data_IF_079419700498
#
_entry.id   IF_079419700498
#
_cell.length_a   1.000
_cell.length_b   1.000
_cell.length_c   1.000
_cell.angle_alpha   90.00
_cell.angle_beta   90.00
_cell.angle_gamma   90.00
#
_symmetry.space_group_name_H-M   'P 1'
#
loop_
_entity.id
_entity.type
_entity.pdbx_description
1 polymer ?
#
# COMPACT_ATOMS: atom_id res chain seq x y z
N UNK A 1 12.01 7.68 -13.54
CA UNK A 1 12.11 9.15 -12.54
C UNK A 1 11.17 8.75 -11.36
N UNK A 2 11.66 9.25 -10.47
CA UNK A 2 11.56 9.60 -9.14
C UNK A 2 10.20 10.62 -9.11
N UNK A 3 9.18 10.67 -8.56
CA UNK A 3 8.03 11.66 -8.92
C UNK A 3 8.05 12.69 -7.31
N UNK A 4 8.10 13.49 -7.35
CA UNK A 4 8.33 14.51 -6.75
C UNK A 4 7.29 14.42 -5.24
N UNK A 5 7.67 14.24 -3.77
CA UNK A 5 7.11 13.82 -3.24
C UNK A 5 6.76 15.24 -1.89
N UNK A 6 5.94 15.74 -1.77
CA UNK A 6 5.78 17.08 -0.26
C UNK A 6 5.93 16.67 0.90
N UNK A 7 7.08 17.77 1.79
CA UNK A 7 6.55 17.39 2.71
C UNK A 7 5.31 17.48 3.74
N UNK A 8 4.77 16.91 5.06
CA UNK A 8 4.37 17.48 5.40
C UNK A 8 3.96 18.63 6.03
N UNK A 9 4.67 19.55 5.95
CA UNK A 9 4.85 21.25 6.62
C UNK A 9 3.76 21.65 5.89
N UNK A 10 2.77 22.65 6.64
CA UNK A 10 1.73 23.26 5.94
C UNK A 10 2.30 24.56 4.90
N UNK A 11 3.80 24.67 5.23
CA UNK A 11 4.06 25.90 3.85
C UNK A 11 4.59 25.00 2.82
N UNK A 12 5.42 23.48 2.90
CA UNK A 12 5.33 22.66 1.84
C UNK A 12 4.00 22.42 0.94
N UNK A 13 3.24 22.41 1.67
CA UNK A 13 1.51 22.02 1.22
C UNK A 13 1.22 23.29 0.76
N UNK A 14 1.21 24.29 0.91
CA UNK A 14 0.44 25.53 0.24
C UNK A 14 1.22 25.90 -0.31
N UNK A 15 2.65 25.99 -0.98
CA UNK A 15 3.43 26.30 -1.70
C UNK A 15 3.07 25.30 -2.93
N UNK A 16 3.19 24.05 -2.43
CA UNK A 16 3.14 23.14 -3.52
C UNK A 16 1.67 23.20 -4.35
N UNK A 17 0.58 23.53 -3.64
CA UNK A 17 -0.90 23.82 -4.36
C UNK A 17 -0.62 25.01 -4.95
N UNK A 18 -0.10 26.29 -4.81
CA UNK A 18 -0.19 27.42 -5.23
C UNK A 18 1.12 27.44 -6.30
N UNK A 19 1.70 26.51 -6.69
CA UNK A 19 2.87 26.43 -7.78
C UNK A 19 1.98 25.23 -8.78
N UNK A 20 0.84 24.77 -8.42
CA UNK A 20 0.13 23.90 -9.57
C UNK A 20 1.08 22.94 -9.82
N UNK A 21 2.19 22.49 -8.74
CA UNK A 21 2.78 21.13 -8.79
C UNK A 21 2.12 19.82 -8.93
N UNK A 22 1.03 19.85 -8.32
CA UNK A 22 -0.05 18.65 -8.08
C UNK A 22 -0.94 18.22 -9.43
N UNK A 23 -1.03 19.82 -10.57
CA UNK A 23 -1.95 19.14 -11.49
C UNK A 23 -1.59 18.33 -12.40
N UNK A 24 -0.11 18.01 -12.69
CA UNK A 24 0.81 17.53 -13.30
C UNK A 24 0.51 15.87 -12.75
N UNK A 25 0.82 15.70 -11.42
CA UNK A 25 0.98 14.39 -10.63
C UNK A 25 -0.50 13.61 -10.95
N UNK A 26 -1.54 14.32 -11.32
CA UNK A 26 -3.07 13.31 -11.97
C UNK A 26 -2.91 13.51 -13.10
N UNK A 27 -2.33 14.67 -13.83
CA UNK A 27 -2.67 14.39 -15.31
C UNK A 27 -1.78 13.54 -16.19
N UNK A 28 -0.67 13.18 -15.13
CA UNK A 28 0.36 11.90 -15.73
C UNK A 28 -0.29 10.54 -14.69
N UNK A 29 -1.46 10.50 -14.90
CA UNK A 29 -2.05 9.20 -15.11
C UNK A 29 -1.01 8.01 -15.50
N UNK A 30 0.89 7.92 -14.90
CA UNK A 30 1.63 7.34 -15.49
C UNK A 30 1.25 5.75 -14.53
N UNK A 31 0.46 6.34 -13.10
CA UNK A 31 0.32 5.15 -12.31
C UNK A 31 -0.55 4.65 -12.83
N UNK A 32 -0.52 2.67 -13.34
CA UNK A 32 -1.40 2.47 -13.98
C UNK A 32 -2.97 2.26 -13.11
N UNK A 33 -4.49 2.53 -14.20
CA UNK A 33 -5.29 2.66 -13.28
C UNK A 33 -5.90 1.31 -12.46
N UNK A 34 -5.27 0.36 -12.21
CA UNK A 34 -5.53 -0.45 -11.11
C UNK A 34 -5.08 -0.12 -9.98
N UNK A 35 -3.58 0.40 -10.03
CA UNK A 35 -3.01 0.88 -8.83
C UNK A 35 -3.79 2.17 -7.85
N UNK A 36 -4.17 3.14 -8.89
CA UNK A 36 -5.18 4.50 -8.15
C UNK A 36 -6.47 3.42 -7.63
N UNK A 37 -7.08 2.35 -8.41
CA UNK A 37 -8.29 1.80 -7.67
C UNK A 37 -7.67 1.03 -6.18
N UNK A 38 -6.57 0.86 -6.40
CA UNK A 38 -6.41 -0.06 -5.10
C UNK A 38 -5.69 0.81 -3.83
N UNK A 39 -5.14 1.99 -4.56
CA UNK A 39 -4.84 3.31 -3.40
C UNK A 39 -6.13 3.76 -2.62
N UNK A 40 -7.12 3.97 -3.61
CA UNK A 40 -8.66 4.48 -3.43
C UNK A 40 -9.24 3.19 -2.12
N UNK A 41 -9.20 2.33 -2.52
CA UNK A 41 -10.28 1.21 -1.99
C UNK A 41 -9.04 0.51 -0.23
N UNK A 42 -7.91 0.97 -0.48
CA UNK A 42 -7.50 0.48 0.59
C UNK A 42 -7.45 2.13 2.17
N UNK A 43 -7.82 3.18 1.28
CA UNK A 43 -8.00 4.50 1.85
C UNK A 43 -9.29 4.07 2.64
N UNK A 44 -10.49 4.05 1.48
CA UNK A 44 -12.07 3.24 2.16
C UNK A 44 -12.18 1.78 3.07
N UNK A 45 -11.13 1.28 2.83
CA UNK A 45 -11.14 0.45 4.27
C UNK A 45 -10.37 0.89 5.92
N UNK A 46 -9.32 1.69 5.22
CA UNK A 46 -8.99 2.48 6.39
C UNK A 46 -9.97 3.53 7.28
N UNK A 47 -10.40 4.09 6.44
CA UNK A 47 -11.40 5.01 6.99
C UNK A 47 -13.34 4.08 7.43
N UNK A 48 -13.37 3.10 7.01
CA UNK A 48 -15.03 2.77 7.22
C UNK A 48 -14.23 1.84 8.53
N UNK A 49 -12.91 1.61 9.19
CA UNK A 49 -12.73 0.81 10.06
C UNK A 49 -13.24 1.39 11.61
N UNK A 50 -13.72 0.62 12.33
CA UNK A 50 -13.77 0.90 13.94
C UNK A 50 -12.37 1.65 14.59
N UNK A 51 -11.17 1.16 14.08
CA UNK A 51 -9.77 1.53 14.47
C UNK A 51 -9.55 3.01 13.38
N UNK A 52 -9.98 3.79 12.53
CA UNK A 52 -9.72 4.73 11.77
C UNK A 52 -8.93 5.80 12.19
N UNK A 53 -8.98 6.10 14.06
CA UNK A 53 -8.56 7.23 14.63
C UNK A 53 -6.94 7.07 15.04
N UNK A 54 -6.66 5.58 15.05
CA UNK A 54 -5.38 4.92 15.12
C UNK A 54 -4.58 4.45 14.05
N UNK A 55 -5.57 3.87 12.92
CA UNK A 55 -4.75 3.13 11.55
C UNK A 55 -4.89 4.38 10.63
N UNK A 56 -5.47 4.73 10.38
CA UNK A 56 -6.09 6.32 9.36
C UNK A 56 -4.65 7.15 9.37
N UNK A 57 -3.69 6.66 9.27
CA UNK A 57 -2.08 7.09 8.95
C UNK A 57 -1.18 7.38 8.17
N UNK A 58 -0.54 8.54 7.12
CA UNK A 58 -0.97 10.06 7.31
C UNK A 58 -2.27 10.14 7.07
N UNK A 59 -3.04 11.21 7.54
CA UNK A 59 -4.23 11.67 7.04
C UNK A 59 -3.87 12.63 6.23
N UNK A 60 -4.93 12.89 5.54
CA UNK A 60 -5.05 13.96 4.52
C UNK A 60 -4.43 15.42 4.82
N UNK A 61 -3.74 16.05 4.28
CA UNK A 61 -3.70 17.67 3.86
C UNK A 61 -3.69 18.30 2.85
N UNK A 62 -4.79 18.87 2.32
CA UNK A 62 -5.82 19.06 1.56
C UNK A 62 -6.04 20.49 1.66
N UNK A 63 -5.89 21.19 0.59
CA UNK A 63 -5.56 22.74 0.64
C UNK A 63 -7.66 22.85 0.38
N UNK A 64 -8.47 24.10 1.12
CA UNK A 64 -9.79 23.95 0.53
C UNK A 64 -9.26 24.93 -0.55
N UNK A 65 -10.18 24.28 -2.07
CA UNK A 65 -10.34 24.84 -2.97
C UNK A 65 -10.75 26.30 -3.14
N UNK A 66 -12.14 26.13 -2.20
CA UNK A 66 -13.09 27.45 -2.13
C UNK A 66 -11.53 28.75 -1.23
N UNK A 67 -11.08 28.75 -0.47
CA UNK A 67 -10.27 29.09 0.61
C UNK A 67 -8.42 28.77 0.46
N UNK A 68 -7.72 29.30 0.06
CA UNK A 68 -6.93 28.60 -0.52
C UNK A 68 -5.75 28.71 0.80
N UNK A 69 -6.15 29.45 2.19
CA UNK A 69 -5.34 29.94 3.33
C UNK A 69 -5.61 28.72 4.04
N UNK A 70 -6.49 27.95 4.02
CA UNK A 70 -6.96 27.16 5.17
C UNK A 70 -6.97 25.43 4.18
N UNK A 71 -6.91 24.95 5.14
CA UNK A 71 -6.62 23.36 4.79
C UNK A 71 -8.16 22.28 5.37
N UNK A 72 -8.66 22.26 4.02
CA UNK A 72 -10.26 21.06 4.25
C UNK A 72 -9.79 20.18 4.59
N UNK A 73 -8.73 19.29 4.45
CA UNK A 73 -8.58 18.30 5.62
C UNK A 73 -6.78 18.44 6.37
N UNK A 74 -7.36 18.55 7.98
CA UNK A 74 -5.99 19.29 8.28
C UNK A 74 -5.60 18.07 9.18
N UNK A 75 -4.54 17.41 9.44
CA UNK A 75 -4.07 16.36 10.34
C UNK A 75 -4.09 16.61 11.96
N UNK A 76 -4.38 18.26 12.62
CA UNK A 76 -4.40 18.56 13.81
C UNK A 76 -5.80 18.11 13.84
N UNK A 77 -7.22 18.29 12.72
CA UNK A 77 -8.24 18.74 13.19
C UNK A 77 -9.02 17.96 12.45
N UNK A 78 -8.99 16.40 12.74
CA UNK A 78 -9.06 15.17 11.83
C UNK A 78 -10.99 15.33 11.49
N UNK A 79 -11.60 15.39 10.71
CA UNK A 79 -13.10 14.96 10.22
C UNK A 79 -13.39 13.81 9.17
N UNK A 80 -13.44 12.81 9.79
CA UNK A 80 -13.56 11.55 9.28
C UNK A 80 -14.96 11.30 8.23
N UNK A 81 -15.93 12.24 9.01
CA UNK A 81 -17.11 12.32 8.26
C UNK A 81 -17.47 12.97 6.42
N UNK A 82 -16.75 14.45 6.74
CA UNK A 82 -16.54 15.10 5.93
C UNK A 82 -15.62 14.24 4.41
N UNK A 83 -14.58 13.63 5.19
CA UNK A 83 -13.30 12.67 4.35
C UNK A 83 -13.92 11.75 3.94
N UNK A 84 -15.32 11.34 4.56
CA UNK A 84 -15.62 9.78 3.70
C UNK A 84 -16.88 10.70 2.80
N UNK A 85 -17.25 11.52 2.81
CA UNK A 85 -17.88 12.09 2.09
C UNK A 85 -17.62 12.75 0.61
N UNK A 86 -16.28 13.09 0.52
CA UNK A 86 -15.27 13.30 -0.32
C UNK A 86 -14.69 11.97 -1.27
N UNK A 87 -14.45 11.09 -0.37
CA UNK A 87 -13.97 10.09 -1.10
C UNK A 87 -15.03 8.65 -1.43
N UNK A 88 -15.98 9.08 -1.44
CA UNK A 88 -17.82 8.43 -1.73
C UNK A 88 -17.75 9.14 -3.42
N UNK A 89 -17.60 10.76 -3.34
CA UNK A 89 -17.17 11.43 -4.54
C UNK A 89 -16.36 11.00 -5.53
N UNK A 90 -15.20 10.46 -4.88
CA UNK A 90 -14.34 9.80 -5.98
C UNK A 90 -14.52 8.84 -6.90
N UNK A 91 -15.13 9.29 -7.95
CA UNK A 91 -15.16 8.59 -9.01
C UNK A 91 -14.57 7.39 -9.36
N UNK A 92 -15.12 5.83 -10.15
CA UNK A 92 -14.52 5.00 -10.31
C UNK A 92 -13.48 5.08 -11.08
N UNK A 93 -12.52 4.40 -11.25
CA UNK A 93 -11.24 4.12 -12.55
C UNK A 93 -11.95 3.78 -13.89
N UNK A 94 -13.06 3.15 -14.01
CA UNK A 94 -13.56 3.03 -15.52
C UNK A 94 -14.44 4.27 -15.74
N UNK A 95 -15.11 5.14 -14.90
CA UNK A 95 -15.26 6.37 -15.04
C UNK A 95 -14.29 7.19 -15.36
N UNK A 96 -12.42 7.18 -15.22
CA UNK A 96 -12.11 8.06 -14.81
C UNK A 96 -11.18 7.54 -16.38
N UNK A 97 -11.39 6.40 -17.35
CA UNK A 97 -10.96 5.99 -18.66
C UNK A 97 -11.53 6.17 -19.39
N UNK A 98 -12.35 6.95 -19.18
CA UNK A 98 -13.76 6.87 -20.44
C UNK A 98 -13.55 8.93 -21.08
N UNK A 99 -12.74 9.16 -20.25
CA UNK A 99 -13.13 10.84 -20.82
C UNK A 99 -12.06 11.33 -20.60
N UNK A 100 -11.65 12.50 -20.74
CA UNK A 100 -10.08 13.63 -20.71
C UNK A 100 -10.27 13.51 -19.30
N UNK A 101 -9.13 13.88 -18.67
CA UNK A 101 -8.79 14.48 -17.46
C UNK A 101 -9.45 15.65 -16.76
N UNK A 102 -9.68 16.09 -17.89
CA UNK A 102 -10.34 17.91 -17.59
C UNK A 102 -12.28 17.59 -17.59
N UNK A 103 -12.46 16.90 -18.26
CA UNK A 103 -14.09 16.53 -17.80
C UNK A 103 -14.05 15.47 -16.76
N UNK A 104 -13.12 14.92 -16.58
CA UNK A 104 -13.40 13.90 -15.18
C UNK A 104 -13.11 14.69 -13.76
N UNK A 105 -12.30 15.58 -14.03
CA UNK A 105 -12.07 16.35 -12.67
C UNK A 105 -13.44 17.61 -12.78
N UNK A 106 -13.86 18.13 -13.81
CA UNK A 106 -15.29 18.90 -13.74
C UNK A 106 -16.18 17.79 -13.10
N UNK A 107 -16.30 16.58 -13.70
CA UNK A 107 -17.41 15.41 -12.73
C UNK A 107 -17.27 15.69 -11.59
N UNK A 108 -16.56 15.14 -11.26
CA UNK A 108 -15.94 15.20 -9.35
C UNK A 108 -16.29 16.96 -8.90
N UNK A 109 -15.76 18.01 -9.25
CA UNK A 109 -16.16 19.28 -9.04
C UNK A 109 -17.81 19.22 -8.77
N UNK A 110 -18.41 18.96 -9.63
CA UNK A 110 -20.03 18.70 -9.14
C UNK A 110 -20.57 18.15 -8.06
N UNK A 111 -19.75 16.83 -8.23
CA UNK A 111 -20.34 16.09 -6.96
C UNK A 111 -19.78 16.50 -5.66
N UNK A 112 -18.43 16.68 -5.58
CA UNK A 112 -17.73 17.53 -4.16
C UNK A 112 -16.71 17.61 -4.81
N UNK A 113 -16.33 19.22 -4.45
CA UNK A 113 -14.92 19.91 -4.63
C UNK A 113 -13.92 19.49 -4.12
N UNK A 114 -14.02 18.51 -2.45
CA UNK A 114 -12.73 17.87 -2.81
C UNK A 114 -11.87 16.64 -3.07
N UNK A 115 -13.23 16.05 -3.88
CA UNK A 115 -13.02 14.67 -4.54
C UNK A 115 -12.16 14.71 -4.97
N UNK A 116 -11.47 15.25 -5.91
CA UNK A 116 -10.02 15.56 -7.06
C UNK A 116 -9.29 15.82 -6.13
N UNK A 117 -9.14 17.07 -5.41
CA UNK A 117 -7.62 17.38 -4.40
C UNK A 117 -7.70 16.35 -3.25
N UNK A 118 -8.69 15.30 -3.19
CA UNK A 118 -8.34 14.51 -2.06
C UNK A 118 -7.33 13.25 -2.87
N UNK A 119 -8.39 12.69 -4.05
CA UNK A 119 -7.88 11.72 -5.35
C UNK A 119 -6.28 11.95 -5.29
N UNK A 120 -6.37 13.21 -6.00
CA UNK A 120 -4.45 14.10 -5.87
C UNK A 120 -3.45 13.76 -4.81
N UNK A 121 -3.87 14.21 -3.65
CA UNK A 121 -3.43 13.51 -2.66
C UNK A 121 -3.34 12.01 -2.11
N UNK A 122 -4.40 11.08 -2.37
CA UNK A 122 -4.37 9.84 -2.49
C UNK A 122 -3.09 9.18 -3.37
N UNK A 123 -3.00 9.85 -4.31
CA UNK A 123 -1.96 9.00 -5.73
C UNK A 123 -0.19 10.00 -5.46
N UNK A 124 -0.47 11.37 -5.04
CA UNK A 124 0.62 11.86 -4.82
C UNK A 124 1.78 11.26 -3.10
N UNK A 125 0.98 11.04 -2.39
CA UNK A 125 1.24 10.85 -0.93
C UNK A 125 1.90 9.12 -0.82
N UNK A 126 1.32 8.45 -2.32
CA UNK A 126 2.14 7.01 -2.18
C UNK A 126 3.51 7.18 -2.39
N UNK A 127 4.40 7.12 -1.68
CA UNK A 127 6.00 6.99 -1.86
C UNK A 127 6.09 5.76 -2.10
N UNK A 128 5.95 5.21 -1.84
CA UNK A 128 6.48 3.78 -2.70
C UNK A 128 6.71 3.05 -4.05
N UNK A 129 5.98 3.79 -4.45
CA UNK A 129 5.79 3.88 -6.34
C UNK A 129 5.27 2.39 -6.71
N UNK A 130 4.25 2.38 -6.09
CA UNK A 130 3.59 1.06 -6.35
C UNK A 130 3.46 0.70 -7.93
N UNK A 131 3.76 -0.37 -8.41
CA UNK A 131 3.15 -0.36 -10.13
C UNK A 131 2.40 -2.06 -10.61
N UNK A 132 1.84 -2.36 -11.01
CA UNK A 132 0.92 -3.49 -11.32
C UNK A 132 2.38 -3.82 -12.20
N UNK A 133 2.76 -5.44 -11.60
CA UNK A 133 3.58 -6.17 -12.67
C UNK A 133 2.50 -6.90 -13.90
N UNK A 134 3.23 -6.78 -14.82
CA UNK A 134 2.54 -7.17 -16.58
C UNK A 134 2.65 -8.73 -15.64
N UNK A 135 1.61 -9.49 -16.81
CA UNK A 135 1.21 -10.98 -16.69
C UNK A 135 2.99 -11.89 -17.17
N UNK A 136 3.42 -11.63 -17.64
CA UNK A 136 5.07 -11.94 -18.28
C UNK A 136 6.15 -12.05 -17.39
N UNK A 137 5.57 -10.96 -15.75
CA UNK A 137 6.36 -10.72 -14.39
C UNK A 137 5.66 -10.95 -13.58
N UNK A 138 4.84 -11.84 -13.47
CA UNK A 138 3.91 -11.89 -12.36
C UNK A 138 4.53 -13.90 -11.74
N UNK A 139 4.61 -13.63 -10.29
CA UNK A 139 4.69 -15.11 -10.03
C UNK A 139 3.85 -16.53 -9.73
N UNK A 140 4.08 -17.07 -11.01
CA UNK A 140 2.59 -17.76 -10.93
C UNK A 140 2.11 -18.65 -9.95
N UNK A 141 2.79 -18.88 -9.12
CA UNK A 141 2.70 -19.84 -7.78
C UNK A 141 1.78 -19.02 -6.84
N UNK A 142 1.33 -17.70 -6.89
CA UNK A 142 0.89 -16.69 -5.86
C UNK A 142 -1.25 -16.87 -6.51
N UNK A 143 -1.24 -17.97 -7.78
CA UNK A 143 -2.30 -17.80 -8.14
C UNK A 143 -3.53 -16.50 -8.26
N UNK A 144 -2.85 -15.52 -8.52
CA UNK A 144 -3.77 -14.14 -9.05
C UNK A 144 -2.64 -13.30 -9.95
N UNK A 145 -3.95 -12.27 -10.43
CA UNK A 145 -3.41 -11.45 -11.50
C UNK A 145 -3.27 -10.04 -10.61
N UNK A 146 -3.42 -9.84 -9.69
CA UNK A 146 -3.65 -8.92 -9.11
C UNK A 146 -1.94 -8.71 -7.62
N UNK A 147 -1.24 -8.57 -8.88
CA UNK A 147 0.63 -8.51 -8.07
C UNK A 147 1.18 -6.98 -8.19
N UNK A 148 1.66 -6.34 -7.66
CA UNK A 148 2.10 -5.01 -7.36
C UNK A 148 3.44 -4.78 -6.49
N UNK A 149 4.40 -4.07 -7.66
CA UNK A 149 6.13 -4.53 -6.97
C UNK A 149 6.03 -2.59 -6.15
N UNK A 150 6.11 -2.61 -5.27
CA UNK A 150 7.03 -1.33 -4.43
C UNK A 150 8.56 -0.83 -4.67
N UNK A 151 8.39 0.18 -5.49
CA UNK A 151 9.81 0.49 -6.31
C UNK A 151 10.37 1.16 -5.48
N UNK A 152 9.77 1.85 -4.66
CA UNK A 152 10.85 3.33 -3.60
C UNK A 152 11.06 2.59 -2.28
N UNK A 153 11.95 2.67 -1.59
CA UNK A 153 12.04 2.47 -0.22
C UNK A 153 12.90 4.18 -0.30
N UNK A 154 12.87 5.13 1.49
CA UNK A 154 13.63 6.37 1.54
C UNK A 154 15.25 5.76 1.52
N UNK A 155 15.85 6.37 0.57
CA UNK A 155 17.38 6.09 -0.14
C UNK A 155 18.28 5.72 1.42
N UNK A 156 18.08 6.57 2.88
CA UNK A 156 18.73 5.98 3.93
C UNK A 156 18.22 4.49 4.45
N UNK A 157 16.84 4.38 4.37
CA UNK A 157 16.40 2.96 4.73
C UNK A 157 17.20 1.76 3.39
N UNK A 158 16.98 1.92 2.16
CA UNK A 158 17.55 1.18 1.31
C UNK A 158 18.83 0.59 1.45
N UNK A 159 20.38 2.08 1.80
CA UNK A 159 21.40 2.09 2.07
C UNK A 159 21.68 0.94 3.33
N UNK A 160 21.23 1.32 4.51
CA UNK A 160 21.05 0.52 5.64
C UNK A 160 20.62 -1.04 5.13
N UNK A 161 19.40 -1.42 4.49
CA UNK A 161 19.28 -2.69 3.89
C UNK A 161 20.33 -3.38 2.99
N UNK A 162 20.89 -2.54 2.63
CA UNK A 162 21.81 -3.02 1.29
C UNK A 162 23.22 -3.57 2.43
N UNK A 163 23.31 -2.77 2.97
CA UNK A 163 24.96 -2.81 3.95
C UNK A 163 24.24 -4.02 5.08
N UNK A 164 23.28 -4.36 5.77
CA UNK A 164 23.10 -5.00 6.22
C UNK A 164 23.02 -6.74 5.30
N UNK A 165 22.62 -6.80 4.20
CA UNK A 165 22.59 -7.56 3.14
C UNK A 165 23.91 -8.41 2.84
N UNK A 166 24.66 -7.38 2.50
CA UNK A 166 26.03 -7.90 2.88
C UNK A 166 27.01 -8.46 3.62
N UNK A 167 26.45 -8.54 5.09
CA UNK A 167 26.60 -8.69 6.14
C UNK A 167 26.27 -9.98 7.19
N UNK A 168 24.67 -10.19 6.82
CA UNK A 168 24.19 -11.41 7.23
C UNK A 168 23.14 -11.87 6.12
N UNK A 169 23.17 -11.55 4.54
CA UNK A 169 22.62 -12.44 3.81
C UNK A 169 21.25 -11.66 3.69
N UNK A 170 20.22 -12.25 3.11
CA UNK A 170 19.10 -12.21 3.05
C UNK A 170 17.90 -13.14 2.31
N UNK A 171 16.68 -13.08 2.54
CA UNK A 171 15.84 -13.91 1.88
C UNK A 171 14.52 -13.59 2.09
N UNK A 172 13.23 -14.18 1.68
CA UNK A 172 11.95 -13.46 1.32
C UNK A 172 10.60 -14.51 2.76
N UNK A 173 10.05 -13.84 2.54
CA UNK A 173 9.09 -13.92 3.62
C UNK A 173 7.83 -13.57 3.11
N UNK A 174 6.62 -13.46 3.44
CA UNK A 174 4.99 -13.24 3.67
C UNK A 174 5.03 -12.24 5.30
N UNK A 175 4.34 -11.32 4.75
CA UNK A 175 3.70 -10.71 5.77
C UNK A 175 1.83 -10.43 5.56
N UNK A 176 0.90 -10.78 6.42
CA UNK A 176 -0.29 -10.30 6.60
C UNK A 176 -0.98 -9.25 7.36
N UNK A 177 -1.60 -8.43 6.79
CA UNK A 177 -2.27 -7.48 7.44
C UNK A 177 -3.68 -7.30 7.04
N UNK A 178 -4.89 -7.38 7.61
CA UNK A 178 -5.99 -6.32 7.50
C UNK A 178 -5.83 -5.50 6.49
N UNK A 179 -7.01 -5.68 5.61
CA UNK A 179 -6.98 -4.44 4.67
C UNK A 179 -7.05 -3.05 4.95
N UNK A 180 -7.50 -2.98 5.88
CA UNK A 180 -7.15 -1.52 6.19
C UNK A 180 -6.07 -1.01 7.10
N UNK A 181 -5.59 -1.81 7.05
CA UNK A 181 -3.96 -1.45 7.55
C UNK A 181 -2.92 -1.07 6.45
N UNK A 182 -3.54 -1.78 5.17
CA UNK A 182 -2.13 -1.23 4.30
C UNK A 182 -2.46 0.23 3.91
N UNK A 183 -3.05 1.15 4.11
CA UNK A 183 -3.32 2.86 3.89
C UNK A 183 -1.81 3.43 4.53
N UNK A 184 -1.84 2.91 5.80
CA UNK A 184 -0.92 2.96 6.55
C UNK A 184 0.57 2.54 6.19
N UNK A 185 0.68 1.36 5.87
CA UNK A 185 1.66 0.27 5.69
C UNK A 185 2.16 0.66 3.77
N UNK A 186 1.51 1.15 3.00
CA UNK A 186 2.23 1.82 1.73
C UNK A 186 2.73 2.96 1.94
N UNK A 187 2.78 3.56 3.19
CA UNK A 187 2.98 5.23 3.06
C UNK A 187 4.52 5.58 4.25
N UNK A 188 4.20 4.72 5.35
CA UNK A 188 5.02 4.57 6.76
C UNK A 188 6.16 3.25 6.53
N UNK A 189 5.45 2.12 5.27
CA UNK A 189 6.01 0.93 5.50
C UNK A 189 5.67 0.06 6.74
N UNK A 190 5.87 -1.38 6.94
CA UNK A 190 6.12 -1.77 8.01
C UNK A 190 6.03 -1.91 9.14
N UNK A 191 5.71 -1.34 10.25
CA UNK A 191 6.04 -0.53 11.50
C UNK A 191 5.94 -1.72 12.55
N UNK A 192 6.93 -1.82 13.77
CA UNK A 192 6.68 -2.59 14.44
C UNK A 192 5.86 -2.11 15.54
N UNK A 193 4.71 -3.08 15.68
CA UNK A 193 3.31 -2.58 16.40
C UNK A 193 3.25 -2.98 17.92
N UNK A 194 4.48 -3.84 18.03
CA UNK A 194 4.07 -4.52 19.52
C UNK A 194 4.27 -3.73 20.64
N UNK A 195 3.73 -3.81 21.87
CA UNK A 195 2.94 -2.89 22.82
C UNK A 195 2.84 -1.89 22.48
N UNK A 196 2.25 -1.17 21.34
CA UNK A 196 1.75 0.03 20.93
C UNK A 196 -0.01 -0.35 20.63
N UNK A 197 -0.38 0.63 20.69
CA UNK A 197 -2.07 1.08 20.37
C UNK A 197 -2.34 0.24 19.00
N UNK A 198 -0.94 -0.01 18.00
CA UNK A 198 -1.54 -0.54 16.67
C UNK A 198 -1.30 -1.85 17.13
N UNK A 199 -0.89 -3.21 18.32
CA UNK A 199 -0.93 -4.21 18.59
C UNK A 199 -2.31 -4.32 18.11
N UNK A 200 -2.80 -5.56 17.43
CA UNK A 200 -3.97 -6.49 16.80
C UNK A 200 -3.99 -7.60 17.72
N UNK A 201 -2.57 -8.31 17.42
CA UNK A 201 -2.25 -10.41 17.78
C UNK A 201 -0.94 -10.00 18.76
N UNK A 202 -1.23 -10.54 19.83
CA UNK A 202 0.40 -10.89 20.79
C UNK A 202 1.53 -11.05 20.68
N UNK A 203 2.36 -10.06 21.07
CA UNK A 203 3.66 -10.54 20.45
C UNK A 203 4.51 -11.81 21.29
N UNK A 204 4.03 -12.76 20.90
CA UNK A 204 4.37 -14.33 21.14
C UNK A 204 6.00 -14.35 21.30
N UNK A 205 6.57 -13.53 20.81
CA UNK A 205 8.14 -14.02 20.27
C UNK A 205 8.83 -12.31 20.44
N UNK A 206 8.24 -11.64 21.10
CA UNK A 206 8.32 -10.68 21.38
C UNK A 206 8.69 -9.28 20.54
N UNK A 207 9.09 -8.29 20.46
CA UNK A 207 8.82 -6.74 19.79
C UNK A 207 8.90 -6.58 18.12
N UNK A 208 8.39 -6.98 17.01
CA UNK A 208 8.81 -6.53 16.30
C UNK A 208 7.47 -7.28 14.71
N UNK A 209 8.04 -6.96 13.90
CA UNK A 209 7.40 -7.03 12.37
C UNK A 209 6.82 -8.30 12.03
N UNK A 210 5.95 -8.96 12.50
CA UNK A 210 6.10 -10.59 11.97
C UNK A 210 6.15 -11.29 10.57
N UNK A 211 6.84 -12.13 10.05
CA UNK A 211 6.76 -13.11 9.03
C UNK A 211 6.86 -14.05 9.20
N UNK A 212 6.22 -15.05 7.95
CA UNK A 212 6.17 -16.48 7.86
C UNK A 212 6.63 -16.38 6.20
N UNK A 213 7.81 -17.59 5.98
CA UNK A 213 8.23 -18.11 5.04
C UNK A 213 6.84 -18.74 4.05
N UNK A 214 5.75 -18.99 4.67
CA UNK A 214 4.79 -19.90 4.62
C UNK A 214 3.67 -19.09 4.27
N UNK A 215 3.00 -18.95 2.97
CA UNK A 215 1.98 -17.74 2.67
C UNK A 215 0.46 -17.91 3.14
N UNK A 216 0.22 -19.23 3.92
CA UNK A 216 -1.09 -19.72 4.23
C UNK A 216 -0.94 -19.07 5.72
N UNK A 217 0.31 -18.95 6.64
CA UNK A 217 -0.02 -18.64 7.66
C UNK A 217 -0.22 -16.59 7.77
N UNK A 218 0.55 -16.56 6.37
CA UNK A 218 0.43 -14.79 6.53
C UNK A 218 -1.07 -14.64 5.92
N UNK A 219 -1.89 -15.28 5.04
CA UNK A 219 -3.35 -14.95 4.81
C UNK A 219 -4.25 -15.64 6.12
N UNK A 220 -3.77 -16.22 6.61
CA UNK A 220 -3.87 -16.20 8.09
C UNK A 220 -4.25 -15.00 8.98
N UNK A 221 -3.13 -13.93 8.62
CA UNK A 221 -3.68 -12.49 9.22
C UNK A 221 -3.77 -11.24 8.70
N UNK A 222 -4.64 -11.43 6.86
CA UNK A 222 -5.15 -10.98 6.17
C UNK A 222 -6.65 -10.39 6.25
N UNK A 223 -6.88 -11.69 7.72
CA UNK A 223 -8.71 -11.43 7.94
C UNK A 223 -9.02 -12.92 7.66
N UNK A 224 -8.39 -13.81 6.84
CA UNK A 224 -8.67 -15.25 7.20
C UNK A 224 -7.87 -15.87 8.74
N UNK A 225 -9.58 -16.26 9.60
CA UNK A 225 -8.46 -17.15 10.57
C UNK A 225 -7.64 -17.99 10.93
N UNK A 226 -7.51 -17.24 12.32
CA UNK A 226 -6.31 -17.01 12.98
C UNK A 226 -5.33 -18.34 12.81
N UNK A 227 -3.90 -17.38 13.14
CA UNK A 227 -2.93 -18.43 13.83
C UNK A 227 -1.34 -17.28 13.86
N UNK A 228 -0.63 -17.51 15.39
CA UNK A 228 0.55 -17.26 15.21
C UNK A 228 1.76 -17.08 14.13
N UNK A 229 2.23 -15.62 14.69
CA UNK A 229 3.66 -15.57 13.64
C UNK A 229 4.79 -14.66 14.51
N UNK A 230 5.87 -14.67 13.82
CA UNK A 230 7.36 -13.94 14.84
C UNK A 230 7.96 -12.70 13.96
N UNK A 231 8.62 -11.81 14.51
CA UNK A 231 9.41 -11.03 14.47
C UNK A 231 10.43 -10.75 13.31
N UNK A 232 10.66 -9.37 12.70
CA UNK A 232 11.49 -9.03 11.31
C UNK A 232 11.64 -7.52 11.37
N UNK A 233 12.35 -7.01 10.58
CA UNK A 233 12.42 -5.06 9.95
C UNK A 233 12.84 -5.59 8.52
N UNK A 234 12.04 -4.78 7.34
CA UNK A 234 12.29 -4.59 5.96
C UNK A 234 12.03 -3.96 5.24
N UNK A 235 12.86 -3.67 4.23
CA UNK A 235 12.58 -2.68 2.74
C UNK A 235 12.41 -3.74 1.80
N UNK A 236 11.70 -3.18 0.67
CA UNK A 236 11.08 -3.74 -0.26
C UNK A 236 10.43 -4.95 -0.05
N UNK A 237 9.04 -5.04 -1.28
CA UNK A 237 8.16 -5.95 -0.64
C UNK A 237 7.23 -5.79 -1.93
N UNK A 238 6.65 -6.84 -2.69
CA UNK A 238 5.68 -7.38 -3.42
C UNK A 238 4.28 -7.44 -2.48
N UNK A 239 3.28 -6.45 -3.46
CA UNK A 239 1.84 -6.71 -2.59
C UNK A 239 1.12 -7.63 -3.58
N UNK A 240 0.50 -8.86 -2.98
CA UNK A 240 -0.56 -9.72 -3.44
C UNK A 240 -1.83 -9.62 -2.57
N UNK A 241 -2.97 -8.98 -3.81
CA UNK A 241 -4.74 -8.81 -3.48
C UNK A 241 -4.91 -10.07 -3.79
N UNK A 242 -6.09 -10.85 -3.37
CA UNK A 242 -6.90 -11.49 -3.87
C UNK A 242 -8.40 -11.39 -3.46
N UNK A 243 -9.30 -11.08 -4.73
CA UNK A 243 -10.66 -11.35 -5.02
C UNK A 243 -11.09 -12.25 -4.60
N UNK A 244 -12.49 -12.61 -3.56
CA UNK A 244 -13.25 -13.37 -3.86
C UNK A 244 -14.50 -13.07 -4.73
N UNK A 245 -14.90 -13.70 -6.07
CA UNK A 245 -15.87 -13.81 -7.32
C UNK A 245 -15.87 -12.84 -7.75
N UNK A 246 -16.19 -13.30 -8.90
CA UNK A 246 -17.36 -12.87 -10.05
C UNK A 246 -16.43 -11.88 -10.99
N UNK A 247 -15.91 -11.77 -12.23
CA UNK A 247 -15.33 -10.85 -12.81
C UNK A 247 -16.37 -9.63 -13.11
N UNK A 248 -16.07 -8.51 -12.66
CA UNK A 248 -17.02 -7.24 -13.19
C UNK A 248 -16.04 -5.73 -13.22
N UNK A 249 -15.74 -5.00 -14.25
CA UNK A 249 -15.10 -4.11 -14.55
C UNK A 249 -14.94 -3.08 -13.57
N UNK A 250 -14.41 -3.30 -11.97
CA UNK A 250 -14.21 -2.47 -11.30
C UNK A 250 -14.07 -3.05 -9.94
N UNK A 251 -12.72 -3.21 -9.93
CA UNK A 251 -11.98 -4.66 -9.14
C UNK A 251 -11.77 -4.31 -8.16
N UNK A 252 -11.53 -3.43 -7.66
CA UNK A 252 -11.18 -3.35 -5.89
C UNK A 252 -11.87 -2.42 -5.31
N UNK A 253 -12.26 -1.07 -5.20
CA UNK A 253 -13.49 0.27 -4.81
C UNK A 253 -14.65 -0.72 -5.18
N UNK A 254 -15.31 -1.28 -5.10
CA UNK A 254 -16.48 -2.11 -5.09
C UNK A 254 -16.40 -3.37 -4.95
N UNK A 255 -15.20 -3.91 -3.94
CA UNK A 255 -15.39 -5.37 -3.64
C UNK A 255 -15.09 -5.21 -2.02
N UNK A 256 -16.25 -5.73 -1.51
CA UNK A 256 -15.96 -5.58 0.05
C UNK A 256 -15.31 -6.46 0.41
N UNK A 257 -14.46 -7.72 0.18
CA UNK A 257 -13.76 -8.80 0.47
C UNK A 257 -12.68 -8.86 -0.09
N UNK A 258 -11.12 -7.81 0.22
CA UNK A 258 -10.02 -8.26 -0.11
C UNK A 258 -9.11 -8.61 1.04
N UNK A 259 -8.17 -9.69 0.49
CA UNK A 259 -7.47 -9.80 1.10
C UNK A 259 -6.13 -9.42 0.63
N UNK A 260 -5.25 -9.21 1.56
CA UNK A 260 -4.11 -8.87 1.55
C UNK A 260 -2.74 -9.18 1.69
N UNK A 261 -1.65 -9.44 1.25
CA UNK A 261 -0.41 -10.30 1.54
C UNK A 261 0.69 -9.24 0.89
N UNK A 262 2.23 -9.32 1.70
CA UNK A 262 3.26 -8.89 1.31
C UNK A 262 4.36 -9.99 1.45
N UNK A 263 5.10 -9.96 0.10
CA UNK A 263 6.51 -10.68 0.23
C UNK A 263 7.53 -9.57 0.05
N UNK A 264 7.97 -9.76 1.47
CA UNK A 264 9.39 -8.65 1.57
C UNK A 264 10.57 -9.52 1.81
N UNK A 265 11.60 -8.59 1.02
CA UNK A 265 12.86 -9.13 1.45
C UNK A 265 13.37 -8.74 3.10
N UNK A 266 14.18 -9.48 3.59
CA UNK A 266 14.64 -9.08 4.73
C UNK A 266 15.58 -10.11 5.22
N UNK A 267 16.09 -10.09 6.17
CA UNK A 267 17.43 -10.83 6.35
C UNK A 267 17.40 -12.12 7.26
N UNK A 268 18.42 -12.94 6.81
CA UNK A 268 17.83 -14.72 6.74
C UNK A 268 17.95 -14.91 8.22
N UNK A 269 18.39 -14.03 9.38
CA UNK A 269 18.69 -14.34 11.01
C UNK A 269 17.29 -13.73 11.50
N UNK A 270 16.30 -13.40 10.96
CA UNK A 270 14.70 -13.19 11.35
C UNK A 270 13.66 -13.65 10.86
N UNK A 271 13.37 -14.81 9.82
CA UNK A 271 12.99 -15.72 9.42
C UNK A 271 12.57 -17.32 10.26
N UNK A 272 11.90 -17.29 10.80
CA UNK A 272 11.00 -18.56 11.70
C UNK A 272 10.88 -19.61 10.63
N UNK A 273 11.40 -21.02 10.65
CA UNK A 273 11.26 -22.46 9.67
C UNK A 273 10.16 -23.07 10.05
N UNK A 274 9.02 -22.18 11.26
CA UNK A 274 8.50 -23.25 12.27
C UNK A 274 6.29 -22.79 11.23
N UNK A 275 5.91 -23.46 10.91
CA UNK A 275 4.45 -23.33 10.21
C UNK A 275 3.69 -24.98 9.45
N UNK A 276 2.86 -25.15 10.03
CA UNK A 276 1.95 -26.39 9.94
C UNK A 276 1.46 -26.28 8.75
N UNK A 277 1.30 -27.41 8.31
CA UNK A 277 0.88 -28.00 6.74
C UNK A 277 -0.59 -27.80 6.24
N UNK A 278 -0.95 -26.80 5.29
CA UNK A 278 -2.24 -26.47 4.94
C UNK A 278 -2.38 -26.41 3.29
N UNK A 279 -3.36 -26.73 2.47
CA UNK A 279 -3.21 -27.19 1.14
C UNK A 279 -2.70 -26.42 0.24
N UNK A 280 -2.48 -25.03 0.44
CA UNK A 280 -2.27 -23.83 -0.85
C UNK A 280 -0.73 -23.36 0.38
N UNK A 281 0.11 -23.90 0.53
CA UNK A 281 1.79 -23.67 0.86
C UNK A 281 2.60 -23.23 0.06
N UNK A 282 2.49 -22.12 -0.28
CA UNK A 282 4.13 -21.67 -0.60
C UNK A 282 5.23 -21.59 -0.12
N UNK A 283 6.14 -22.40 0.28
CA UNK A 283 7.39 -21.79 0.81
C UNK A 283 8.19 -21.02 0.27
N UNK A 284 8.84 -19.52 0.69
CA UNK A 284 9.90 -19.12 0.21
C UNK A 284 10.98 -19.80 0.40
N UNK A 285 11.17 -20.85 1.35
CA UNK A 285 12.32 -21.30 1.64
C UNK A 285 12.87 -22.54 0.30
N UNK A 286 11.89 -22.79 -0.29
CA UNK A 286 11.92 -23.63 -1.42
C UNK A 286 12.87 -23.23 -2.71
N UNK A 287 14.27 -24.24 -3.13
CA UNK A 287 14.95 -23.04 -4.32
C UNK A 287 14.03 -22.91 -5.40
N UNK A 288 13.24 -23.90 -6.04
CA UNK A 288 12.43 -23.57 -7.00
C UNK A 288 11.61 -22.16 -6.75
N UNK A 289 11.02 -21.64 -5.65
CA UNK A 289 10.44 -20.69 -5.43
C UNK A 289 11.50 -19.52 -4.94
N UNK A 290 12.27 -19.41 -4.45
CA UNK A 290 13.12 -18.53 -4.82
C UNK A 290 13.93 -18.32 -5.82
N UNK A 291 13.94 -19.11 -6.70
CA UNK A 291 14.37 -18.77 -8.41
C UNK A 291 13.66 -17.85 -8.90
N UNK A 292 12.32 -18.13 -8.81
CA UNK A 292 10.77 -17.89 -9.17
C UNK A 292 10.90 -15.94 -8.86
N UNK A 293 11.14 -16.23 -7.62
CA UNK A 293 11.13 -14.71 -6.87
C UNK A 293 12.16 -13.55 -7.15
N UNK A 294 13.47 -14.16 -7.64
CA UNK A 294 14.47 -13.50 -7.81
C UNK A 294 14.54 -13.08 -9.32
N UNK A 295 13.72 -14.43 -9.77
CA UNK A 295 13.79 -13.69 -11.96
C UNK A 295 12.49 -12.66 -11.75
N UNK A 296 11.68 -12.70 -10.70
CA UNK A 296 10.80 -11.73 -10.88
C UNK A 296 11.16 -10.21 -10.31
N UNK A 297 11.90 -9.66 -8.62
CA UNK A 297 12.08 -9.16 -8.45
C UNK A 297 13.61 -8.86 -8.14
N UNK A 298 14.42 -9.79 -8.42
CA UNK A 298 15.98 -9.11 -8.81
C UNK A 298 16.30 -8.75 -9.21
N UNK A 299 15.92 -8.97 -10.73
CA UNK A 299 16.13 -7.95 -12.20
C UNK A 299 15.80 -6.81 -12.36
N UNK A 300 14.82 -6.31 -11.08
CA UNK A 300 14.59 -4.75 -11.08
C UNK A 300 15.33 -3.91 -9.75
N UNK A 301 15.79 -4.24 -8.59
CA UNK A 301 16.14 -4.32 -7.49
C UNK A 301 18.10 -3.62 -7.90
N UNK A 302 17.97 -4.45 -8.51
CA UNK A 302 19.88 -4.70 -8.91
C UNK A 302 20.38 -4.37 -10.28
N UNK A 303 19.19 -3.73 -11.27
CA UNK A 303 20.04 -3.24 -12.38
C UNK A 303 19.65 -1.72 -12.79
N UNK A 304 19.83 -0.93 -11.58
CA UNK A 304 19.37 0.48 -11.50
C UNK A 304 20.85 1.51 -10.51
#
# INVERSE_FOLDING_TARGET
MLKPAVCTRELCVFSFYTLGVMSGAAEEVATGAEVVDLLVAMCRAALESPRKSIIFEPYPSVVDPNDPKTLAFNPKKKNYERLQKALDSVMSIREMTQGSYLEIKKQMDKLDPLAHPLLQWIISSNRSHIVKLPLSRQLKFMHTSHQFLLLSSPPAKEARFRTAKKLYGSTFAFHGSHIENWHSVLRNGLVNASYTKLQLHGAAYGKGIYLSPISSISFGYSGTIQTRVFRASLSNCVLFVLQQSRPIQSRFLQSRNLNCIALCEGKTSQISPDGQVGDANINTQEPKIQKEIMRVIGTQIYSS
#
